data_IF_228842590855
#
_entry.id   IF_228842590855
#
_cell.length_a   1.000
_cell.length_b   1.000
_cell.length_c   1.000
_cell.angle_alpha   90.00
_cell.angle_beta   90.00
_cell.angle_gamma   90.00
#
_symmetry.space_group_name_H-M   'P 1'
#
loop_
_entity.id
_entity.type
_entity.pdbx_description
1 polymer ?
#
# COMPACT_ATOMS: atom_id res chain seq x y z
N UNK A 1 -29.63 -96.23 1.40
CA UNK A 1 -28.66 -96.45 0.64
C UNK A 1 -28.03 -95.55 -0.19
N UNK A 2 -27.07 -94.77 -0.51
CA UNK A 2 -26.35 -93.82 -0.82
C UNK A 2 -25.77 -94.66 -1.82
N UNK A 3 -25.44 -93.72 -3.42
CA UNK A 3 -24.22 -92.76 -3.21
C UNK A 3 -24.85 -91.27 -4.19
N UNK A 4 -23.61 -90.36 -4.10
CA UNK A 4 -23.00 -89.64 -5.10
C UNK A 4 -21.94 -90.40 -5.43
N UNK A 5 -21.85 -90.09 -7.20
CA UNK A 5 -20.82 -88.88 -7.45
C UNK A 5 -20.81 -88.40 -8.91
N UNK A 6 -20.48 -87.37 -8.91
CA UNK A 6 -19.38 -86.84 -10.06
C UNK A 6 -20.18 -86.45 -11.57
N UNK A 7 -19.88 -85.34 -12.20
CA UNK A 7 -19.03 -84.27 -12.67
C UNK A 7 -18.75 -84.55 -14.33
N UNK A 8 -18.48 -83.34 -14.86
CA UNK A 8 -17.46 -83.23 -16.15
C UNK A 8 -17.89 -82.20 -16.96
N UNK A 9 -17.26 -81.24 -17.18
CA UNK A 9 -17.14 -80.23 -18.26
C UNK A 9 -16.08 -80.76 -19.39
N UNK A 10 -16.81 -81.15 -20.24
CA UNK A 10 -15.17 -80.05 -21.27
C UNK A 10 -15.95 -79.09 -22.43
N UNK A 11 -15.10 -78.16 -22.42
CA UNK A 11 -14.42 -77.08 -23.61
C UNK A 11 -14.73 -77.67 -25.04
N UNK A 12 -14.90 -77.25 -26.17
CA UNK A 12 -14.17 -76.16 -27.26
C UNK A 12 -15.45 -76.20 -28.13
N UNK A 13 -15.34 -74.61 -28.65
CA UNK A 13 -15.62 -73.40 -30.38
C UNK A 13 -15.89 -74.56 -31.52
N UNK A 14 -16.01 -74.18 -32.63
CA UNK A 14 -17.07 -72.73 -32.92
C UNK A 14 -18.09 -72.82 -34.30
N UNK A 15 -18.92 -72.19 -34.40
CA UNK A 15 -19.10 -70.93 -35.75
C UNK A 15 -19.66 -69.69 -35.67
N UNK A 16 -19.43 -68.85 -36.57
CA UNK A 16 -19.46 -67.44 -36.79
C UNK A 16 -20.87 -67.47 -37.78
N UNK A 17 -21.05 -66.38 -37.20
CA UNK A 17 -22.46 -65.97 -37.73
C UNK A 17 -22.26 -63.83 -37.77
N UNK A 18 -22.23 -63.84 -38.03
CA UNK A 18 -22.32 -62.12 -37.91
C UNK A 18 -23.19 -60.79 -38.35
N UNK A 19 -23.24 -59.61 -37.70
CA UNK A 19 -24.29 -58.10 -37.91
C UNK A 19 -25.01 -57.91 -36.77
N UNK A 20 -25.01 -57.44 -36.50
CA UNK A 20 -25.10 -55.42 -36.47
C UNK A 20 -24.90 -54.99 -35.31
N UNK A 21 -23.70 -54.20 -35.70
CA UNK A 21 -23.14 -53.21 -35.01
C UNK A 21 -24.13 -51.81 -34.65
N UNK A 22 -25.46 -51.89 -34.34
CA UNK A 22 -26.12 -50.93 -34.15
C UNK A 22 -26.45 -50.18 -33.10
N UNK A 23 -26.11 -51.02 -32.03
CA UNK A 23 -27.05 -50.66 -30.72
C UNK A 23 -26.40 -50.36 -29.52
N UNK A 24 -24.47 -50.20 -29.67
CA UNK A 24 -23.96 -49.77 -28.52
C UNK A 24 -23.38 -48.18 -28.77
N UNK A 25 -23.59 -47.61 -29.39
CA UNK A 25 -23.28 -46.28 -29.47
C UNK A 25 -24.09 -45.04 -28.93
N UNK A 26 -25.58 -45.27 -28.58
CA UNK A 26 -26.17 -44.69 -28.58
C UNK A 26 -26.08 -44.24 -27.01
N UNK A 27 -25.89 -45.10 -25.92
CA UNK A 27 -25.81 -44.72 -24.27
C UNK A 27 -24.21 -44.85 -23.58
N UNK A 28 -23.20 -44.78 -24.61
CA UNK A 28 -21.70 -44.29 -24.16
C UNK A 28 -21.58 -42.90 -24.53
N UNK A 29 -22.51 -42.14 -25.23
CA UNK A 29 -22.30 -40.97 -25.88
C UNK A 29 -23.00 -40.11 -25.05
N UNK A 30 -24.18 -40.05 -24.32
CA UNK A 30 -24.76 -39.19 -23.14
C UNK A 30 -25.08 -39.23 -21.92
N UNK A 31 -24.24 -39.36 -21.04
CA UNK A 31 -23.91 -39.31 -19.52
C UNK A 31 -22.50 -39.37 -19.43
N UNK A 32 -22.09 -38.05 -18.46
CA UNK A 32 -22.48 -36.94 -17.87
C UNK A 32 -21.49 -36.04 -18.36
N UNK A 33 -22.35 -34.86 -18.62
CA UNK A 33 -21.55 -33.85 -17.99
C UNK A 33 -22.22 -33.33 -16.43
N UNK A 34 -21.28 -33.93 -16.05
CA UNK A 34 -21.43 -33.56 -14.42
C UNK A 34 -21.24 -32.23 -14.32
N UNK A 35 -22.26 -31.72 -14.06
CA UNK A 35 -22.72 -29.99 -13.62
C UNK A 35 -22.04 -30.13 -12.12
N UNK A 36 -20.75 -29.56 -12.46
CA UNK A 36 -19.78 -29.60 -11.17
C UNK A 36 -20.53 -28.17 -9.96
N UNK A 37 -21.10 -29.34 -9.27
CA UNK A 37 -22.19 -28.11 -7.57
C UNK A 37 -20.59 -27.63 -7.34
N UNK A 38 -19.98 -26.74 -8.08
CA UNK A 38 -18.83 -25.71 -7.13
C UNK A 38 -18.84 -24.83 -6.16
N UNK A 39 -19.02 -24.84 -5.14
CA UNK A 39 -19.11 -23.62 -4.61
C UNK A 39 -17.59 -22.97 -4.59
N UNK A 40 -17.15 -21.61 -4.98
CA UNK A 40 -16.09 -21.38 -5.21
C UNK A 40 -15.89 -20.07 -4.15
N UNK A 41 -14.97 -19.19 -4.25
CA UNK A 41 -14.65 -18.81 -3.05
C UNK A 41 -13.07 -17.77 -4.22
N UNK A 42 -13.47 -16.47 -3.85
CA UNK A 42 -12.79 -15.67 -4.90
C UNK A 42 -12.34 -13.90 -3.97
N UNK A 43 -11.38 -13.56 -3.76
CA UNK A 43 -10.66 -12.45 -2.97
C UNK A 43 -10.13 -11.62 -3.58
N UNK A 44 -10.94 -11.42 -4.87
CA UNK A 44 -10.23 -10.07 -6.13
C UNK A 44 -9.78 -10.64 -7.53
N UNK A 45 -9.37 -9.80 -8.41
CA UNK A 45 -8.55 -10.32 -9.31
C UNK A 45 -7.05 -10.69 -8.67
N UNK A 46 -6.44 -9.51 -7.80
CA UNK A 46 -5.22 -9.53 -7.09
C UNK A 46 -5.50 -10.61 -5.92
N UNK A 47 -4.62 -11.39 -5.61
CA UNK A 47 -4.35 -12.20 -4.12
C UNK A 47 -3.43 -11.24 -2.83
N UNK A 48 -2.77 -10.24 -3.56
CA UNK A 48 -2.15 -9.22 -2.50
C UNK A 48 -3.10 -7.94 -2.02
N UNK A 49 -2.85 -7.65 -0.83
CA UNK A 49 -3.52 -6.16 -0.47
C UNK A 49 -2.27 -5.49 0.12
N UNK A 50 -1.96 -4.41 -0.17
CA UNK A 50 -0.90 -3.51 0.49
C UNK A 50 -1.84 -2.51 1.30
N UNK A 51 -1.27 -2.28 2.81
CA UNK A 51 -2.13 -1.54 3.67
C UNK A 51 -1.08 -1.12 4.33
N UNK A 52 -1.06 0.38 4.79
CA UNK A 52 0.10 1.36 5.62
C UNK A 52 -0.36 1.24 6.80
N UNK A 53 1.07 1.26 7.61
CA UNK A 53 1.25 0.79 9.03
C UNK A 53 -0.13 2.29 9.86
N UNK A 54 -1.20 1.56 10.72
CA UNK A 54 -1.84 2.45 11.63
C UNK A 54 -3.25 2.81 10.38
N UNK A 55 -3.06 2.55 9.19
CA UNK A 55 -4.94 2.26 8.64
C UNK A 55 -5.81 1.00 8.43
N UNK A 56 -7.02 1.28 8.46
CA UNK A 56 -7.87 0.15 8.25
C UNK A 56 -7.38 -0.35 6.45
N UNK A 57 -7.37 -1.72 6.38
CA UNK A 57 -7.17 -2.41 4.91
C UNK A 57 -8.60 -3.16 5.36
N UNK A 58 -9.08 -2.57 3.77
CA UNK A 58 -10.24 -3.98 3.33
C UNK A 58 -9.20 -5.38 2.97
N UNK A 59 -10.44 -6.66 3.39
CA UNK A 59 -9.71 -7.99 3.07
C UNK A 59 -11.21 -8.49 1.95
N UNK A 60 -10.90 -8.48 0.71
CA UNK A 60 -12.09 -8.44 -0.21
C UNK A 60 -12.79 -10.00 0.37
N UNK A 61 -13.46 -10.75 0.25
CA UNK A 61 -13.71 -12.02 -0.17
C UNK A 61 -15.32 -12.34 -0.53
N UNK A 62 -15.48 -12.98 -1.92
CA UNK A 62 -16.70 -13.41 -2.64
C UNK A 62 -17.05 -14.52 -2.13
N UNK A 63 -17.73 -14.88 -2.52
CA UNK A 63 -18.67 -16.33 -2.75
C UNK A 63 -19.63 -17.17 -3.67
N UNK A 64 -19.42 -17.68 -4.61
CA UNK A 64 -20.29 -17.86 -5.74
C UNK A 64 -20.62 -19.10 -5.73
N UNK A 65 -22.16 -20.17 -5.76
CA UNK A 65 -22.68 -21.05 -5.63
C UNK A 65 -23.66 -21.27 -6.22
N UNK A 66 -23.68 -22.51 -6.82
CA UNK A 66 -24.27 -23.12 -8.31
C UNK A 66 -26.19 -23.08 -8.28
N UNK A 67 -26.52 -23.37 -6.64
CA UNK A 67 -27.61 -24.21 -6.41
C UNK A 67 -27.98 -23.02 -5.15
N UNK A 68 -27.32 -22.17 -4.66
CA UNK A 68 -27.19 -21.42 -3.73
C UNK A 68 -26.94 -21.78 -2.81
N UNK A 69 -27.28 -20.75 -1.16
CA UNK A 69 -26.71 -21.57 0.10
C UNK A 69 -27.59 -21.48 1.35
N UNK A 70 -27.75 -22.92 1.87
CA UNK A 70 -28.68 -22.55 3.33
C UNK A 70 -27.71 -22.85 4.49
N UNK A 71 -27.84 -22.26 5.63
CA UNK A 71 -27.16 -22.41 6.90
C UNK A 71 -25.12 -22.55 6.37
N UNK A 72 -25.18 -21.18 5.55
CA UNK A 72 -23.35 -21.08 5.10
C UNK A 72 -22.46 -20.65 5.94
N UNK A 73 -21.40 -21.21 5.87
CA UNK A 73 -20.43 -20.76 7.40
C UNK A 73 -19.53 -20.31 6.78
N UNK A 74 -18.92 -18.95 7.04
CA UNK A 74 -17.79 -18.61 6.62
C UNK A 74 -16.77 -18.24 7.38
N UNK A 75 -15.40 -18.26 7.95
CA UNK A 75 -14.34 -18.53 8.72
C UNK A 75 -12.86 -17.59 7.72
N UNK A 76 -12.51 -16.52 8.91
CA UNK A 76 -11.23 -16.22 8.11
C UNK A 76 -10.44 -16.58 9.65
N UNK A 77 -9.22 -16.88 8.69
CA UNK A 77 -7.93 -16.86 9.26
C UNK A 77 -6.76 -16.64 9.11
N UNK A 78 -6.08 -15.94 10.07
CA UNK A 78 -4.64 -15.54 10.09
C UNK A 78 -3.52 -16.84 10.17
N UNK A 79 -2.72 -16.49 9.25
CA UNK A 79 -1.54 -17.54 9.08
C UNK A 79 -2.40 -18.82 9.27
N UNK A 80 -3.40 -19.35 8.59
CA UNK A 80 -4.15 -20.54 8.52
C UNK A 80 -4.01 -20.96 10.20
N UNK A 81 -4.08 -20.48 11.11
CA UNK A 81 -4.01 -21.22 12.72
C UNK A 81 -4.54 -20.06 13.25
N UNK A 82 -5.08 -18.81 13.49
CA UNK A 82 -5.61 -17.79 14.17
C UNK A 82 -6.56 -17.91 13.57
N UNK A 83 -8.45 -17.98 14.24
CA UNK A 83 -9.18 -17.64 13.99
C UNK A 83 -9.57 -16.28 14.41
N UNK A 84 -9.81 -15.48 12.78
CA UNK A 84 -10.01 -14.35 13.23
C UNK A 84 -11.34 -13.54 13.15
N UNK A 85 -12.34 -14.71 12.42
CA UNK A 85 -13.82 -13.51 11.86
C UNK A 85 -14.69 -15.60 12.18
N UNK A 86 -15.38 -15.14 12.37
CA UNK A 86 -16.32 -16.61 12.48
C UNK A 86 -18.16 -16.31 12.21
N UNK A 87 -18.78 -16.34 11.16
CA UNK A 87 -19.87 -16.11 10.94
C UNK A 87 -20.87 -17.26 9.93
N UNK A 88 -22.35 -17.07 10.17
CA UNK A 88 -23.33 -18.16 9.62
C UNK A 88 -24.14 -16.93 8.95
N UNK A 89 -24.74 -17.45 7.86
CA UNK A 89 -25.59 -17.02 7.21
C UNK A 89 -26.96 -18.25 7.05
N UNK A 90 -27.95 -17.60 7.30
CA UNK A 90 -29.38 -18.60 7.27
C UNK A 90 -29.90 -18.83 6.05
N UNK A 91 -29.80 -17.73 4.77
CA UNK A 91 -30.51 -18.05 3.51
C UNK A 91 -29.74 -16.62 3.03
N UNK A 92 -30.17 -16.38 1.75
CA UNK A 92 -30.18 -14.94 1.13
C UNK A 92 -30.78 -13.78 1.59
N UNK A 93 -31.48 -14.04 2.55
CA UNK A 93 -32.88 -13.03 2.94
C UNK A 93 -32.01 -12.97 4.22
N UNK A 94 -31.09 -13.07 4.94
CA UNK A 94 -30.69 -12.98 6.43
C UNK A 94 -29.37 -12.36 6.42
N UNK A 95 -29.40 -11.09 7.42
CA UNK A 95 -28.00 -10.71 7.65
C UNK A 95 -27.51 -11.77 7.96
N UNK A 96 -25.89 -12.14 7.99
CA UNK A 96 -24.73 -12.74 8.53
C UNK A 96 -24.77 -12.65 10.30
N UNK A 97 -25.04 -13.99 10.60
CA UNK A 97 -24.61 -13.93 12.08
C UNK A 97 -23.21 -14.07 12.54
N UNK A 98 -23.18 -13.00 13.26
CA UNK A 98 -21.47 -13.23 14.31
C UNK A 98 -21.79 -14.58 15.23
N UNK A 99 -20.92 -15.21 15.00
CA UNK A 99 -20.58 -16.11 16.20
C UNK A 99 -18.89 -15.78 17.13
N UNK A 100 -18.29 -15.41 16.56
CA UNK A 100 -16.93 -15.35 17.08
C UNK A 100 -16.21 -14.48 16.48
N UNK A 101 -15.36 -13.22 16.69
CA UNK A 101 -14.16 -12.20 16.18
C UNK A 101 -13.28 -11.55 17.11
N UNK A 102 -12.23 -11.44 16.31
CA UNK A 102 -11.16 -11.00 16.94
C UNK A 102 -11.89 -9.24 17.34
N UNK A 103 -11.27 -8.62 18.00
CA UNK A 103 -11.87 -7.21 18.18
C UNK A 103 -11.65 -5.82 17.36
N UNK A 104 -10.42 -6.48 16.14
CA UNK A 104 -9.87 -5.24 15.40
C UNK A 104 -10.51 -5.64 13.88
N UNK A 105 -11.58 -6.82 14.19
CA UNK A 105 -12.24 -7.02 12.75
C UNK A 105 -13.14 -6.79 12.76
N UNK A 106 -13.92 -5.92 11.92
CA UNK A 106 -15.24 -5.92 11.30
C UNK A 106 -15.73 -6.54 9.97
N UNK A 107 -16.88 -6.88 9.97
CA UNK A 107 -17.50 -7.22 8.91
C UNK A 107 -18.55 -6.26 7.97
N UNK A 108 -18.12 -6.09 7.19
CA UNK A 108 -18.26 -5.21 6.13
C UNK A 108 -19.53 -5.22 4.48
N UNK A 109 -19.19 -6.93 4.44
CA UNK A 109 -20.24 -7.65 3.39
C UNK A 109 -21.55 -7.41 3.01
N UNK A 110 -22.27 -7.79 2.44
CA UNK A 110 -23.58 -8.14 1.82
C UNK A 110 -23.88 -9.57 1.38
N UNK A 111 -24.84 -10.17 1.90
CA UNK A 111 -24.92 -11.87 1.54
C UNK A 111 -25.90 -11.61 1.00
N UNK A 112 -27.39 -10.46 1.10
CA UNK A 112 -28.21 -10.51 0.82
C UNK A 112 -28.76 -9.80 -0.73
N UNK A 113 -29.48 -11.00 -1.80
CA UNK A 113 -30.21 -10.40 -3.16
C UNK A 113 -29.12 -10.99 -4.12
N UNK A 114 -27.99 -10.27 -4.47
CA UNK A 114 -27.36 -10.46 -5.62
C UNK A 114 -25.70 -10.66 -4.77
N UNK A 115 -25.80 -10.28 -3.64
CA UNK A 115 -24.03 -9.99 -3.49
C UNK A 115 -23.96 -11.13 -2.59
N UNK A 116 -23.00 -11.55 -2.64
CA UNK A 116 -22.46 -12.69 -1.68
C UNK A 116 -20.99 -12.71 -1.45
N UNK A 117 -20.70 -11.39 -0.79
CA UNK A 117 -19.63 -10.49 0.01
C UNK A 117 -19.45 -11.35 1.37
N UNK A 118 -18.79 -11.15 1.67
CA UNK A 118 -18.26 -11.56 3.03
C UNK A 118 -16.83 -11.12 3.64
N UNK A 119 -16.52 -9.87 2.73
CA UNK A 119 -15.05 -8.89 2.93
C UNK A 119 -16.00 -8.56 4.63
N UNK A 120 -14.28 -8.50 5.25
CA UNK A 120 -13.74 -7.99 6.53
C UNK A 120 -12.90 -6.96 6.51
N UNK A 121 -13.14 -5.68 7.26
CA UNK A 121 -12.13 -4.67 7.47
C UNK A 121 -11.23 -5.28 8.80
N UNK A 122 -9.62 -5.11 8.62
CA UNK A 122 -9.09 -4.76 9.83
C UNK A 122 -8.22 -3.63 10.62
N UNK A 123 -8.93 -3.41 11.53
CA UNK A 123 -8.73 -1.84 11.97
C UNK A 123 -7.27 -1.68 12.27
N UNK A 124 -6.53 -0.93 12.39
CA UNK A 124 -5.71 -0.55 13.49
C UNK A 124 -4.59 -1.18 12.56
N UNK A 125 -4.04 -1.27 11.32
CA UNK A 125 -3.05 -2.17 10.82
C UNK A 125 -1.66 -2.24 11.28
N UNK A 126 -0.98 -3.11 12.06
CA UNK A 126 0.10 -2.94 12.12
C UNK A 126 1.16 -3.54 11.29
N UNK A 127 2.58 -3.89 11.47
CA UNK A 127 3.39 -4.57 11.14
C UNK A 127 3.42 -6.39 11.36
N UNK A 128 3.13 -6.70 12.04
CA UNK A 128 3.04 -7.41 12.80
C UNK A 128 1.90 -8.69 11.99
N UNK A 129 0.63 -7.43 11.21
CA UNK A 129 -0.57 -8.06 10.75
C UNK A 129 0.08 -8.43 9.68
N UNK A 130 0.87 -8.52 8.82
CA UNK A 130 1.80 -8.70 7.61
C UNK A 130 1.45 -10.51 7.21
N UNK A 131 0.70 -10.79 6.55
CA UNK A 131 0.55 -12.34 6.49
C UNK A 131 -0.26 -12.71 5.87
N UNK A 132 -0.86 -14.03 6.43
CA UNK A 132 -1.71 -14.83 4.90
C UNK A 132 -3.04 -14.75 5.92
N UNK A 133 -3.99 -14.50 5.12
CA UNK A 133 -5.61 -14.12 5.26
C UNK A 133 -6.08 -14.90 4.06
N UNK A 134 -7.03 -15.90 5.15
CA UNK A 134 -7.50 -17.54 4.73
C UNK A 134 -9.02 -17.45 4.90
N UNK A 135 -9.91 -16.63 3.53
CA UNK A 135 -11.64 -16.38 3.71
C UNK A 135 -12.14 -18.18 3.44
N UNK A 136 -12.42 -18.96 3.98
CA UNK A 136 -12.73 -20.16 4.15
C UNK A 136 -14.85 -20.56 4.32
N UNK A 137 -14.76 -21.30 3.33
CA UNK A 137 -16.55 -20.88 3.20
C UNK A 137 -17.13 -22.32 3.20
N UNK A 138 -17.95 -22.80 3.79
CA UNK A 138 -18.74 -24.14 3.46
C UNK A 138 -20.12 -23.97 3.29
N UNK A 139 -20.72 -24.30 2.47
CA UNK A 139 -22.21 -24.33 1.74
C UNK A 139 -22.52 -25.74 2.19
N UNK A 140 -22.98 -26.30 3.39
CA UNK A 140 -23.90 -27.26 3.45
C UNK A 140 -25.04 -27.83 2.68
N UNK A 141 -25.45 -26.73 2.15
CA UNK A 141 -26.39 -27.37 0.75
C UNK A 141 -26.19 -27.29 -0.14
N UNK A 142 -24.69 -27.57 -0.76
CA UNK A 142 -24.32 -28.99 -2.01
C UNK A 142 -22.94 -29.43 -0.92
N UNK A 143 -23.87 -30.53 -0.56
CA UNK A 143 -23.39 -31.34 0.11
C UNK A 143 -21.67 -31.37 0.71
N UNK A 144 -21.77 -29.81 1.99
CA UNK A 144 -21.01 -29.70 2.37
C UNK A 144 -19.75 -29.27 1.56
N UNK A 145 -19.98 -28.92 0.45
CA UNK A 145 -18.87 -28.28 -0.29
C UNK A 145 -17.97 -26.76 0.40
N UNK A 146 -16.76 -27.32 0.43
CA UNK A 146 -15.97 -26.33 1.09
C UNK A 146 -14.55 -25.50 -0.36
N UNK A 147 -14.76 -24.28 -0.08
CA UNK A 147 -13.80 -23.74 -0.72
C UNK A 147 -12.72 -22.64 -0.25
N UNK A 148 -11.82 -22.28 -0.59
CA UNK A 148 -11.18 -21.01 0.36
C UNK A 148 -10.11 -20.09 -0.51
N UNK A 149 -9.72 -18.90 -0.53
CA UNK A 149 -8.97 -18.19 -0.80
C UNK A 149 -8.26 -17.58 -0.20
N UNK A 150 -7.29 -16.97 -0.51
CA UNK A 150 -6.21 -16.11 0.40
C UNK A 150 -5.24 -15.38 0.18
N UNK A 151 -5.43 -14.20 0.88
CA UNK A 151 -4.82 -12.74 0.27
C UNK A 151 -3.54 -12.98 1.19
N UNK A 152 -2.60 -12.21 1.15
CA UNK A 152 -1.69 -11.80 1.37
C UNK A 152 -1.12 -10.70 2.06
N UNK A 153 -1.59 -9.96 2.98
CA UNK A 153 -0.82 -8.93 3.58
C UNK A 153 -0.07 -8.61 3.60
N UNK A 154 0.54 -7.07 3.13
CA UNK A 154 1.79 -6.38 2.91
C UNK A 154 1.65 -5.05 3.66
N UNK A 155 2.10 -5.23 5.08
CA UNK A 155 2.52 -3.24 5.78
C UNK A 155 3.61 -3.08 5.22
N UNK A 156 3.10 -1.94 4.99
CA UNK A 156 4.41 -0.82 4.82
C UNK A 156 4.29 0.41 5.92
N UNK A 157 5.43 0.93 5.86
CA UNK A 157 5.95 1.94 6.78
C UNK A 157 4.80 3.39 6.23
N UNK A 158 4.25 3.99 6.73
CA UNK A 158 3.44 5.69 6.57
C UNK A 158 5.13 6.44 6.45
N UNK A 159 5.12 6.65 4.95
CA UNK A 159 6.19 7.85 5.05
C UNK A 159 5.54 9.13 5.07
N UNK A 160 6.21 9.59 6.24
CA UNK A 160 5.43 11.35 6.46
C UNK A 160 5.96 12.07 5.07
N UNK A 161 5.48 13.16 4.56
CA UNK A 161 6.00 13.57 3.90
C UNK A 161 6.84 14.71 4.47
N UNK A 162 8.40 14.65 4.09
CA UNK A 162 9.36 15.86 4.08
C UNK A 162 9.15 17.04 4.46
N UNK A 163 8.25 17.41 5.80
CA UNK A 163 8.60 18.71 5.68
C UNK A 163 9.18 19.97 5.14
N UNK A 164 8.37 20.29 4.33
CA UNK A 164 8.88 21.70 3.41
C UNK A 164 9.51 23.17 3.84
N UNK A 165 9.03 23.08 5.62
CA UNK A 165 10.06 23.58 6.50
C UNK A 165 11.44 23.78 6.42
N UNK A 166 12.07 22.85 6.12
CA UNK A 166 14.01 22.60 5.82
C UNK A 166 13.84 23.73 4.57
N UNK A 167 13.01 23.16 3.08
CA UNK A 167 13.35 24.21 2.29
C UNK A 167 13.23 25.08 2.02
N UNK A 168 12.06 25.29 3.48
CA UNK A 168 11.39 27.21 3.73
C UNK A 168 12.32 27.61 4.36
N UNK A 169 13.17 27.36 5.27
CA UNK A 169 14.41 27.69 6.15
C UNK A 169 15.74 28.22 4.93
N UNK A 170 15.87 27.11 4.18
CA UNK A 170 16.87 27.47 3.65
C UNK A 170 16.67 28.53 2.44
N UNK A 171 15.96 28.82 2.05
CA UNK A 171 15.28 29.81 1.00
C UNK A 171 15.15 31.16 1.65
N UNK A 172 14.69 31.25 2.81
CA UNK A 172 14.93 32.42 3.71
C UNK A 172 16.14 32.52 4.18
N UNK A 173 17.18 31.45 4.59
CA UNK A 173 18.86 32.20 4.78
C UNK A 173 18.83 32.55 3.81
N UNK A 174 19.32 31.81 2.63
CA UNK A 174 19.63 32.53 1.38
C UNK A 174 19.46 33.77 1.04
N UNK A 175 17.91 34.36 1.04
CA UNK A 175 17.42 34.95 0.33
C UNK A 175 17.99 36.29 1.34
N UNK A 176 17.67 36.26 2.23
CA UNK A 176 17.96 37.21 3.31
C UNK A 176 19.66 37.77 3.50
N UNK A 177 20.22 36.79 3.45
CA UNK A 177 21.78 37.09 3.08
C UNK A 177 22.15 37.81 2.01
N UNK A 178 21.51 37.95 0.81
CA UNK A 178 21.67 38.23 -0.42
C UNK A 178 20.55 39.86 -0.31
N UNK A 179 19.79 39.52 0.11
CA UNK A 179 18.97 41.32 0.49
C UNK A 179 19.48 41.73 1.73
N UNK A 180 20.67 41.55 2.70
CA UNK A 180 20.81 42.52 3.42
C UNK A 180 22.37 43.10 2.63
N UNK A 181 22.68 42.12 2.47
CA UNK A 181 24.10 42.48 1.08
C UNK A 181 23.37 43.84 0.46
N UNK A 182 22.23 43.59 -0.11
CA UNK A 182 22.22 44.64 -1.26
C UNK A 182 21.45 45.71 -0.52
N UNK A 183 20.94 45.96 0.64
CA UNK A 183 20.59 46.66 1.58
C UNK A 183 21.37 47.79 1.90
N UNK A 184 22.51 46.93 2.46
CA UNK A 184 23.88 47.28 2.85
C UNK A 184 24.73 48.26 1.88
N UNK A 185 24.62 47.50 0.41
CA UNK A 185 25.15 48.29 -0.59
C UNK A 185 24.29 49.35 -1.12
N UNK A 186 23.07 49.84 -0.80
CA UNK A 186 22.64 50.82 -1.12
C UNK A 186 22.60 52.01 -0.04
N UNK A 187 22.71 51.58 1.27
CA UNK A 187 22.84 52.57 2.59
C UNK A 187 24.18 53.32 2.27
N UNK A 188 24.82 52.37 2.16
CA UNK A 188 26.75 52.76 1.35
C UNK A 188 27.10 54.07 0.84
N UNK A 189 26.17 53.57 -0.63
CA UNK A 189 26.14 54.54 -1.68
C UNK A 189 25.20 55.81 -1.13
N UNK A 190 24.15 55.88 -0.54
CA UNK A 190 23.49 56.97 -0.22
C UNK A 190 24.23 57.86 0.58
N UNK A 191 24.74 57.21 1.90
CA UNK A 191 25.70 57.52 2.85
C UNK A 191 26.90 58.72 2.36
N UNK A 192 27.74 57.52 1.17
CA UNK A 192 28.69 58.21 0.21
C UNK A 192 28.42 59.20 -0.01
N UNK A 193 27.21 59.02 -0.74
CA UNK A 193 26.60 60.67 -2.25
C UNK A 193 26.23 61.51 -0.72
N UNK A 194 25.96 61.76 0.31
CA UNK A 194 25.71 62.45 1.39
C UNK A 194 26.75 63.16 1.29
N UNK A 195 27.74 62.55 2.13
CA UNK A 195 29.36 63.04 2.56
C UNK A 195 29.59 63.76 1.24
N UNK A 196 29.91 63.24 0.11
CA UNK A 196 30.20 64.05 -1.05
C UNK A 196 29.98 64.93 -0.91
N UNK A 197 28.13 65.35 -1.43
CA UNK A 197 27.70 66.39 -1.37
C UNK A 197 27.82 67.60 -0.13
N UNK A 198 28.19 67.12 0.58
CA UNK A 198 28.33 68.00 1.97
C UNK A 198 29.82 68.56 1.82
N UNK A 199 30.64 67.32 1.52
CA UNK A 199 32.02 68.02 1.09
C UNK A 199 32.10 69.22 -0.14
N UNK A 200 31.34 68.76 -0.68
CA UNK A 200 31.09 69.96 -1.69
C UNK A 200 30.90 70.88 -1.88
N UNK A 201 29.82 71.23 -0.55
CA UNK A 201 29.17 72.39 0.11
C UNK A 201 29.99 73.15 0.99
N UNK A 202 30.97 72.17 1.56
CA UNK A 202 32.27 72.83 2.23
C UNK A 202 33.04 73.56 2.03
N UNK A 203 33.50 73.37 0.48
CA UNK A 203 34.01 73.76 -0.40
C UNK A 203 33.98 75.26 -0.86
N UNK A 204 32.72 75.56 -0.78
CA UNK A 204 32.22 77.18 -0.92
C UNK A 204 32.21 77.99 -0.02
N UNK A 205 32.21 77.33 1.15
CA UNK A 205 32.38 78.40 2.31
C UNK A 205 34.30 78.72 2.75
N UNK A 206 34.73 77.67 2.19
CA UNK A 206 36.28 77.79 2.23
C UNK A 206 37.15 78.66 1.51
N UNK A 207 36.22 79.51 0.29
CA UNK A 207 37.07 80.31 -0.77
C UNK A 207 36.64 82.38 0.07
N UNK A 208 36.05 82.25 0.95
CA UNK A 208 36.12 83.24 2.08
C UNK A 208 36.65 83.58 3.35
N UNK A 209 38.19 83.24 3.16
CA UNK A 209 38.86 83.43 4.76
C UNK A 209 39.98 83.80 4.41
N UNK A 210 40.17 85.14 3.69
CA UNK A 210 42.00 85.45 3.33
C UNK A 210 42.63 85.73 5.07
N UNK A 211 43.70 85.22 5.38
CA UNK A 211 43.93 85.45 6.52
C UNK A 211 45.41 84.66 6.71
N UNK A 212 46.53 85.38 6.02
CA UNK A 212 48.09 85.36 6.24
C UNK A 212 48.73 85.21 7.56
N UNK A 213 49.29 84.22 7.72
CA UNK A 213 50.52 84.12 8.64
C UNK A 213 51.59 82.96 8.36
N UNK A 214 52.84 83.83 8.01
CA UNK A 214 54.31 83.06 8.10
C UNK A 214 55.20 82.47 8.96
N UNK A 215 55.58 81.41 9.17
CA UNK A 215 56.46 80.83 10.22
C UNK A 215 56.73 79.87 9.45
N UNK A 216 58.30 79.69 8.80
CA UNK A 216 59.99 79.64 9.05
C UNK A 216 59.69 78.02 8.59
N UNK A 217 60.89 77.66 8.62
CA UNK A 217 61.55 76.63 8.31
C UNK A 217 61.27 75.05 9.20
N UNK A 218 61.95 74.03 8.72
CA UNK A 218 62.07 72.62 9.24
C UNK A 218 62.33 71.37 8.69
N UNK A 219 63.95 71.04 8.64
CA UNK A 219 64.29 69.85 8.12
C UNK A 219 64.28 68.47 8.25
N UNK A 220 64.70 67.80 7.70
CA UNK A 220 64.88 66.52 6.92
C UNK A 220 64.25 65.25 8.37
N UNK A 221 64.69 64.03 7.85
CA UNK A 221 65.41 62.69 8.34
C UNK A 221 64.61 61.71 8.34
N UNK A 222 64.78 60.62 7.43
CA UNK A 222 64.79 59.24 7.81
C UNK A 222 63.80 58.28 7.66
N UNK A 223 63.22 57.10 7.00
CA UNK A 223 64.05 55.83 6.65
C UNK A 223 63.45 55.27 7.98
N UNK A 224 62.88 53.72 8.12
CA UNK A 224 63.02 52.62 7.17
C UNK A 224 61.96 51.86 7.19
N UNK A 225 61.34 50.93 6.47
CA UNK A 225 61.65 49.42 6.23
C UNK A 225 60.61 48.46 6.73
N UNK A 226 60.27 47.43 6.16
CA UNK A 226 59.22 46.33 6.12
C UNK A 226 59.25 45.40 7.61
N UNK A 227 58.03 44.88 7.74
CA UNK A 227 58.16 43.76 7.93
C UNK A 227 56.51 42.82 7.83
N UNK A 228 56.40 42.15 6.78
CA UNK A 228 55.69 40.59 7.06
C UNK A 228 56.62 39.67 7.04
N UNK A 229 56.34 38.03 6.78
CA UNK A 229 55.17 37.67 6.71
C UNK A 229 54.88 36.73 7.68
N UNK A 230 54.31 35.38 7.17
CA UNK A 230 52.86 35.07 7.86
C UNK A 230 53.17 33.18 8.54
N UNK A 231 52.28 32.62 8.94
CA UNK A 231 51.89 31.37 9.43
C UNK A 231 50.62 31.03 8.85
N UNK A 232 50.18 30.10 7.79
CA UNK A 232 50.55 28.88 7.77
C UNK A 232 49.45 27.89 9.23
#
# INVERSE_FOLDING_TARGET
>A
MAPRPAAASPLLLPALLARSTADKGLVQGLYVLAIALALEVSVGKTNTVLALNGSDVLLPCTFTTCIGFQDLIFTWYFNSTEMIYHGKIKSKTSEPFLVSRNPRVEFVGSTTGKDNNISIVLKDVELSDAGKYTCHVKNPKEKNAQHNATIILTVVHKMEETDNTLTLIIVGVVGGFFGLLILFMLVKRVILFIIKKVQDGKKECLVSSSGNDNTENGLAGSKAEQKAPPKA
#
